data_IF_262116974626
#
_entry.id   IF_262116974626
#
_cell.length_a   1.000
_cell.length_b   1.000
_cell.length_c   1.000
_cell.angle_alpha   90.00
_cell.angle_beta   90.00
_cell.angle_gamma   90.00
#
_symmetry.space_group_name_H-M   'P 1'
#
loop_
_entity.id
_entity.type
_entity.pdbx_description
1 polymer ?
#
# COMPACT_ATOMS: atom_id res chain seq x y z
N UNK A 1 11.03 -5.64 1.84
CA UNK A 1 11.57 -6.03 0.39
C UNK A 1 10.60 -6.56 -0.22
N UNK A 2 10.01 -5.55 -1.39
CA UNK A 2 8.85 -6.12 -2.44
C UNK A 2 9.52 -6.08 -4.22
N UNK A 3 9.44 -6.41 -4.87
CA UNK A 3 10.53 -6.91 -6.24
C UNK A 3 11.64 -6.07 -5.86
N UNK A 4 12.61 -5.88 -4.96
CA UNK A 4 13.53 -5.45 -4.48
C UNK A 4 13.71 -3.76 -4.19
N UNK A 5 12.22 -3.69 -3.80
CA UNK A 5 12.04 -2.13 -3.58
C UNK A 5 11.76 -1.87 -2.27
N UNK A 6 11.99 -0.85 -1.76
CA UNK A 6 11.56 -0.40 -0.18
C UNK A 6 10.13 -0.36 -0.51
N UNK A 7 9.20 -0.82 0.23
CA UNK A 7 7.95 -0.50 0.43
C UNK A 7 7.49 0.04 1.77
N UNK A 8 6.45 0.67 2.09
CA UNK A 8 5.85 1.12 3.39
C UNK A 8 4.53 0.60 3.75
N UNK A 9 4.50 -0.15 4.75
CA UNK A 9 3.17 -0.50 5.59
C UNK A 9 2.00 0.37 5.31
N UNK A 10 0.74 0.65 5.26
CA UNK A 10 -0.11 1.82 4.95
C UNK A 10 -1.22 1.98 6.64
N UNK A 11 -1.43 -0.07 5.80
CA UNK A 11 -2.74 -0.10 6.74
C UNK A 11 -2.98 -1.54 6.63
N UNK A 12 -3.91 -2.04 7.16
CA UNK A 12 -4.01 -3.32 7.24
C UNK A 12 -5.66 -3.64 7.01
N UNK A 13 -6.55 -4.31 6.36
CA UNK A 13 -7.58 -4.95 6.19
C UNK A 13 -8.47 -6.45 6.50
N UNK A 14 -9.44 -6.38 6.78
CA UNK A 14 -9.85 -7.69 7.13
C UNK A 14 -10.25 -8.56 5.63
N UNK A 15 -10.60 -7.59 5.05
CA UNK A 15 -10.92 -8.16 3.68
C UNK A 15 -10.25 -7.85 2.22
N UNK A 16 -9.90 -8.74 0.89
CA UNK A 16 -9.10 -8.12 0.24
C UNK A 16 -9.84 -6.90 -0.72
N UNK A 17 -11.06 -6.77 -0.80
CA UNK A 17 -12.14 -5.83 -1.54
C UNK A 17 -11.51 -4.30 -1.10
N UNK A 18 -11.93 -4.45 0.30
CA UNK A 18 -11.54 -2.73 0.94
C UNK A 18 -10.05 -2.59 1.15
N UNK A 19 -8.48 -2.96 1.26
CA UNK A 19 -7.80 -3.23 0.82
C UNK A 19 -7.30 -2.88 -0.98
N UNK A 20 -8.37 -3.51 -1.68
CA UNK A 20 -7.79 -2.99 -3.24
C UNK A 20 -8.64 -1.52 -3.51
N UNK A 21 -9.67 -1.24 -3.06
CA UNK A 21 -10.58 0.19 -3.14
C UNK A 21 -9.18 1.26 -2.10
N UNK A 22 -8.57 0.90 -1.46
CA UNK A 22 -8.21 1.75 -0.56
C UNK A 22 -6.63 2.37 -1.46
N UNK A 23 -5.85 0.63 -1.89
CA UNK A 23 -4.80 0.77 -3.01
C UNK A 23 -5.00 1.82 -4.61
N UNK A 24 -6.37 1.43 -4.83
CA UNK A 24 -6.48 2.43 -6.28
C UNK A 24 -6.68 3.73 -5.85
N UNK A 25 -6.95 4.70 -4.69
CA UNK A 25 -7.18 5.73 -4.11
C UNK A 25 -5.68 6.38 -4.11
N UNK A 26 -4.52 5.81 -3.84
CA UNK A 26 -3.19 5.83 -3.20
C UNK A 26 -2.30 5.60 -4.67
N UNK A 27 -2.98 5.44 -6.17
CA UNK A 27 -2.02 5.20 -7.49
C UNK A 27 -2.19 5.73 -7.74
N UNK A 28 -3.21 7.12 -7.40
CA UNK A 28 -2.97 8.18 -8.04
C UNK A 28 -1.47 8.96 -8.39
N UNK A 29 -0.67 8.95 -6.73
CA UNK A 29 0.33 9.10 -6.47
C UNK A 29 1.32 8.63 -5.93
N UNK A 30 1.26 7.36 -5.86
CA UNK A 30 1.98 6.03 -5.63
C UNK A 30 2.49 4.65 -6.43
N UNK A 31 3.11 4.17 -5.95
CA UNK A 31 2.74 2.99 -6.56
C UNK A 31 2.44 1.66 -5.45
N UNK A 32 0.94 1.13 -5.31
CA UNK A 32 0.80 0.25 -4.50
C UNK A 32 1.17 -1.37 -4.72
N UNK A 33 0.86 -2.10 -3.82
CA UNK A 33 0.96 -3.14 -3.15
C UNK A 33 0.40 -3.30 -2.08
N UNK A 34 -0.36 -4.95 -2.51
CA UNK A 34 -1.21 -5.55 -1.68
C UNK A 34 -0.70 -7.32 -1.39
N UNK A 35 -0.97 -7.46 -0.27
CA UNK A 35 -0.20 -8.78 0.28
C UNK A 35 -1.07 -9.23 1.22
N UNK A 36 -1.73 -10.62 1.04
CA UNK A 36 -1.91 -11.62 1.80
C UNK A 36 -1.20 -11.73 3.22
N UNK A 37 -1.70 -11.48 4.57
CA UNK A 37 -0.79 -11.00 5.51
C UNK A 37 -0.70 -12.98 6.84
N UNK A 38 0.06 -13.78 7.39
CA UNK A 38 -0.45 -14.77 8.21
C UNK A 38 -1.21 -14.89 8.85
N UNK A 39 -1.48 -13.98 9.11
CA UNK A 39 -3.18 -13.73 9.81
C UNK A 39 -4.44 -13.84 8.99
N UNK A 40 -4.25 -13.98 7.43
CA UNK A 40 -5.44 -13.77 7.04
C UNK A 40 -6.04 -12.34 6.54
N UNK A 41 -5.33 -11.35 7.42
CA UNK A 41 -5.77 -10.14 6.66
C UNK A 41 -4.77 -9.74 5.64
N UNK A 42 -5.38 -8.32 5.33
CA UNK A 42 -4.72 -7.87 3.64
C UNK A 42 -4.10 -6.61 4.33
N UNK A 43 -2.69 -6.63 3.66
CA UNK A 43 -1.61 -5.24 4.11
C UNK A 43 -1.26 -4.29 3.01
N UNK A 44 -1.95 -3.35 2.92
CA UNK A 44 -1.67 -2.10 1.93
C UNK A 44 -0.47 -1.68 1.57
N UNK A 45 1.02 -1.54 1.02
CA UNK A 45 2.15 -1.35 1.04
C UNK A 45 2.07 -0.05 -0.01
N UNK A 46 3.24 0.91 0.08
CA UNK A 46 3.58 2.21 -0.82
C UNK A 46 4.54 2.48 -1.51
N UNK A 47 4.65 2.86 -2.16
CA UNK A 47 6.08 3.77 -2.48
C UNK A 47 5.55 4.91 -3.35
N UNK A 48 6.40 6.33 -3.24
CA UNK A 48 5.99 7.15 -3.96
C UNK A 48 6.40 7.23 -5.68
N UNK A 49 6.08 7.59 -6.46
CA UNK A 49 6.38 7.59 -7.58
C UNK A 49 7.56 8.91 -7.73
N UNK A 50 8.40 8.77 -8.18
CA UNK A 50 9.38 9.86 -7.90
C UNK A 50 9.58 11.14 -7.66
N UNK A 51 9.44 11.66 -6.65
CA UNK A 51 9.42 13.23 -6.57
C UNK A 51 8.01 13.53 -6.00
N UNK A 52 7.08 13.00 -5.65
CA UNK A 52 5.71 13.03 -5.41
C UNK A 52 5.50 12.34 -3.95
N UNK A 53 5.34 13.54 -2.93
CA UNK A 53 4.75 12.68 -1.49
C UNK A 53 3.40 12.23 -1.72
N UNK A 54 3.05 10.97 -1.56
CA UNK A 54 1.89 10.22 -1.19
C UNK A 54 1.13 10.82 -0.47
N UNK A 55 -0.13 11.33 -0.33
CA UNK A 55 -1.05 11.84 0.36
C UNK A 55 -1.34 11.50 1.62
N UNK A 56 -0.77 10.18 2.30
CA UNK A 56 -1.10 9.70 3.82
C UNK A 56 0.48 9.00 4.16
N UNK A 57 1.32 9.88 3.47
CA UNK A 57 2.79 9.53 4.77
C UNK A 57 2.91 10.56 5.41
N UNK A 58 2.39 10.90 6.68
CA UNK A 58 2.44 11.04 8.08
C UNK A 58 3.65 10.51 8.73
N UNK A 59 4.88 10.86 8.82
CA UNK A 59 5.91 10.43 9.78
C UNK A 59 5.59 9.79 10.89
#
# INVERSE_FOLDING_TARGET
>A
MIDGKVHKLVDIFDNEQEANNFALALQENCYTTIFQMKNGKWGVYWRPHTGILCPYGVV
#
